data_IF_968353959039
#
_entry.id   IF_968353959039
#
_cell.length_a   1.000
_cell.length_b   1.000
_cell.length_c   1.000
_cell.angle_alpha   90.00
_cell.angle_beta   90.00
_cell.angle_gamma   90.00
#
_symmetry.space_group_name_H-M   'P 1'
#
loop_
_entity.id
_entity.type
_entity.pdbx_description
1 polymer ?
#
# COMPACT_ATOMS: atom_id res chain seq x y z
N UNK A 1 18.31 -13.38 5.83
CA UNK A 1 17.16 -13.02 6.94
C UNK A 1 17.75 -12.56 8.30
N UNK A 2 16.82 -12.12 9.10
CA UNK A 2 16.83 -12.14 10.54
C UNK A 2 16.91 -13.00 11.12
N UNK A 3 17.27 -13.66 12.77
CA UNK A 3 16.72 -14.74 13.22
C UNK A 3 15.21 -14.71 13.33
N UNK A 4 14.81 -13.41 13.59
CA UNK A 4 13.18 -13.48 13.75
C UNK A 4 12.40 -14.22 12.57
N UNK A 5 12.78 -13.52 11.50
CA UNK A 5 12.06 -13.91 10.25
C UNK A 5 12.34 -15.65 10.03
N UNK A 6 13.56 -16.04 10.34
CA UNK A 6 13.85 -17.67 10.36
C UNK A 6 12.89 -18.17 11.35
N UNK A 7 12.83 -17.90 12.69
CA UNK A 7 12.16 -18.62 13.66
C UNK A 7 10.87 -18.31 13.24
N UNK A 8 10.33 -17.16 12.75
CA UNK A 8 8.80 -17.08 11.96
C UNK A 8 8.45 -18.03 11.22
N UNK A 9 9.58 -18.32 9.94
CA UNK A 9 9.14 -19.21 8.45
C UNK A 9 9.02 -20.92 9.34
N UNK A 10 9.93 -20.69 9.88
CA UNK A 10 10.24 -22.63 10.35
C UNK A 10 8.74 -22.82 11.68
N UNK A 11 8.45 -21.87 12.37
CA UNK A 11 7.06 -22.22 13.32
C UNK A 11 5.67 -22.23 11.89
N UNK A 12 5.74 -21.18 11.13
CA UNK A 12 5.10 -21.67 10.19
C UNK A 12 4.92 -22.24 9.24
N UNK A 13 6.45 -23.47 9.00
CA UNK A 13 6.41 -24.74 7.94
C UNK A 13 6.09 -25.94 9.21
N UNK A 14 5.69 -25.62 10.48
CA UNK A 14 5.65 -26.48 11.58
C UNK A 14 3.83 -26.76 11.41
N UNK A 15 3.32 -25.89 11.11
CA UNK A 15 1.86 -26.00 10.89
C UNK A 15 1.27 -26.30 11.89
N UNK A 16 1.30 -25.70 13.11
CA UNK A 16 1.20 -25.37 14.30
C UNK A 16 1.25 -26.79 15.43
N UNK A 17 2.50 -27.61 14.67
CA UNK A 17 3.48 -28.12 15.79
C UNK A 17 4.34 -27.60 16.40
N UNK A 18 4.55 -28.44 17.83
CA UNK A 18 5.50 -27.72 18.73
C UNK A 18 7.12 -27.70 18.14
N UNK A 19 7.65 -27.01 17.95
CA UNK A 19 9.03 -27.00 18.05
C UNK A 19 9.69 -26.61 19.04
N UNK A 20 10.80 -27.32 20.05
CA UNK A 20 11.33 -26.90 21.01
C UNK A 20 12.19 -25.97 20.68
N UNK A 21 12.38 -25.05 22.01
CA UNK A 21 13.62 -23.85 21.47
C UNK A 21 15.12 -24.22 21.49
N UNK A 22 15.69 -25.75 21.54
CA UNK A 22 16.86 -26.63 21.24
C UNK A 22 17.06 -26.88 19.30
N UNK A 23 15.29 -27.45 19.05
CA UNK A 23 15.05 -27.95 17.62
C UNK A 23 15.95 -26.38 16.65
N UNK A 24 14.67 -25.34 17.43
CA UNK A 24 15.05 -24.25 16.41
C UNK A 24 16.22 -23.74 16.50
N UNK A 25 16.98 -23.76 17.57
CA UNK A 25 18.52 -23.49 17.54
C UNK A 25 19.23 -24.05 16.69
N UNK A 26 19.57 -25.13 16.69
CA UNK A 26 20.09 -26.35 15.67
C UNK A 26 19.70 -25.98 14.36
N UNK A 27 18.25 -26.11 13.96
CA UNK A 27 17.73 -25.78 12.72
C UNK A 27 18.51 -24.38 11.91
N UNK A 28 18.67 -23.76 12.97
CA UNK A 28 18.60 -22.49 12.35
C UNK A 28 20.14 -22.04 12.21
N UNK A 29 20.79 -22.79 13.17
CA UNK A 29 22.70 -22.66 13.21
C UNK A 29 22.79 -20.87 14.51
N UNK A 30 21.77 -21.05 15.19
CA UNK A 30 21.73 -19.57 16.79
C UNK A 30 21.71 -20.49 17.45
N UNK A 31 21.95 -19.38 18.87
CA UNK A 31 21.31 -19.94 19.85
C UNK A 31 20.36 -19.95 21.02
N UNK A 32 19.93 -20.42 21.59
CA UNK A 32 18.75 -20.79 22.48
C UNK A 32 18.05 -19.27 22.96
N UNK A 33 19.05 -18.49 23.38
CA UNK A 33 18.70 -17.33 23.68
C UNK A 33 18.30 -16.16 22.90
N UNK A 34 19.13 -16.10 21.51
CA UNK A 34 18.51 -16.08 20.08
C UNK A 34 16.95 -16.06 20.00
N UNK A 35 17.02 -17.53 19.80
CA UNK A 35 15.73 -17.92 19.42
C UNK A 35 14.38 -17.67 20.28
N UNK A 36 14.92 -17.29 21.95
CA UNK A 36 13.97 -16.62 22.77
C UNK A 36 13.67 -15.31 22.29
N UNK A 37 14.73 -14.73 22.11
CA UNK A 37 14.48 -13.14 21.63
C UNK A 37 13.47 -13.05 20.57
N UNK A 38 13.41 -13.63 19.15
CA UNK A 38 13.17 -13.61 18.41
C UNK A 38 11.77 -14.07 18.38
N UNK A 39 11.59 -15.21 19.44
CA UNK A 39 9.97 -15.39 19.87
C UNK A 39 9.47 -14.32 20.46
N UNK A 40 9.88 -13.56 21.70
CA UNK A 40 9.37 -12.54 22.38
C UNK A 40 9.05 -11.44 21.79
N UNK A 41 10.06 -10.94 20.17
CA UNK A 41 9.95 -10.13 19.75
C UNK A 41 8.87 -10.16 18.45
N UNK A 42 8.39 -11.26 18.17
CA UNK A 42 6.82 -11.60 17.03
C UNK A 42 5.63 -11.82 17.99
N UNK A 43 5.73 -12.32 19.32
CA UNK A 43 4.58 -12.27 20.30
C UNK A 43 4.37 -10.87 20.27
N UNK A 44 5.37 -9.86 20.17
CA UNK A 44 4.84 -8.55 20.64
C UNK A 44 4.46 -7.71 19.17
N UNK A 45 5.06 -8.37 18.28
CA UNK A 45 4.33 -7.32 16.81
C UNK A 45 2.95 -8.25 16.58
N UNK A 46 2.05 -9.44 17.46
CA UNK A 46 1.11 -9.61 17.62
C UNK A 46 1.16 -11.24 16.96
N UNK A 47 2.43 -12.18 16.44
CA UNK A 47 1.45 -13.31 16.63
C UNK A 47 1.60 -14.02 17.29
N UNK A 48 0.21 -15.06 17.18
CA UNK A 48 -0.43 -15.96 18.38
C UNK A 48 0.62 -17.30 18.47
N UNK A 49 1.86 -16.96 19.36
CA UNK A 49 2.82 -18.16 19.33
C UNK A 49 2.47 -18.64 20.87
N UNK A 50 2.03 -19.94 20.95
CA UNK A 50 1.73 -20.58 22.05
C UNK A 50 3.18 -21.21 22.74
N UNK A 51 3.36 -20.72 23.95
CA UNK A 51 4.47 -21.71 24.43
C UNK A 51 4.15 -22.53 25.56
N UNK A 52 4.46 -23.69 25.66
CA UNK A 52 4.08 -24.75 26.34
C UNK A 52 5.55 -25.34 26.98
N UNK A 53 5.49 -25.25 28.53
CA UNK A 53 6.53 -25.97 28.88
C UNK A 53 6.82 -27.44 28.59
N UNK A 54 8.50 -27.53 28.17
CA UNK A 54 8.89 -29.27 27.53
C UNK A 54 8.09 -29.38 26.28
N UNK A 55 7.26 -28.37 25.58
CA UNK A 55 6.87 -28.44 24.47
C UNK A 55 7.65 -27.68 23.33
N UNK A 56 8.02 -26.36 23.97
CA UNK A 56 8.24 -25.32 23.21
C UNK A 56 7.18 -24.42 22.43
N UNK A 57 7.50 -24.27 21.59
CA UNK A 57 6.65 -22.92 20.23
C UNK A 57 5.86 -23.57 19.79
N UNK A 58 4.58 -23.38 19.67
CA UNK A 58 4.11 -23.05 18.11
C UNK A 58 3.11 -21.86 17.64
N UNK A 59 3.53 -22.16 16.60
CA UNK A 59 2.38 -20.70 15.70
C UNK A 59 1.07 -21.29 15.61
N UNK A 60 -0.05 -20.30 15.74
CA UNK A 60 -1.17 -20.75 15.93
C UNK A 60 -1.51 -21.38 14.13
N UNK A 61 -2.30 -22.40 13.76
CA UNK A 61 -2.78 -22.59 12.29
C UNK A 61 -3.55 -21.39 12.07
N UNK A 62 -3.62 -20.96 10.99
CA UNK A 62 -4.04 -20.22 10.14
C UNK A 62 -3.40 -18.45 11.11
N UNK A 63 -2.35 -18.56 10.95
CA UNK A 63 -1.81 -17.14 11.52
C UNK A 63 -1.28 -16.29 9.82
N UNK A 64 -1.49 -15.27 9.59
CA UNK A 64 -1.25 -14.67 8.56
C UNK A 64 0.26 -14.13 8.56
N UNK A 65 0.85 -14.98 7.35
CA UNK A 65 2.57 -15.04 7.92
C UNK A 65 2.87 -14.53 6.42
N UNK A 66 3.60 -13.03 6.37
CA UNK A 66 3.88 -12.44 5.12
C UNK A 66 5.42 -13.03 4.87
N UNK A 67 5.67 -13.55 4.00
CA UNK A 67 7.20 -13.79 3.75
C UNK A 67 7.43 -13.36 1.89
N UNK A 68 8.49 -13.49 1.72
CA UNK A 68 9.00 -12.99 0.00
C UNK A 68 8.60 -14.05 -0.91
N UNK A 69 8.86 -15.33 -0.25
CA UNK A 69 8.17 -16.89 -0.78
C UNK A 69 6.88 -16.61 -1.08
N UNK A 70 5.73 -17.06 0.05
CA UNK A 70 4.51 -16.85 -0.37
C UNK A 70 3.93 -15.39 -1.39
N UNK A 71 4.90 -14.61 -1.11
CA UNK A 71 4.10 -13.38 -2.13
C UNK A 71 4.50 -14.10 -3.43
N UNK A 72 5.86 -14.56 -3.85
CA UNK A 72 6.48 -14.78 -5.03
C UNK A 72 5.66 -16.00 -5.74
N UNK A 73 5.12 -17.06 -4.87
CA UNK A 73 4.07 -17.95 -5.18
C UNK A 73 2.95 -18.15 -5.87
N UNK A 74 2.42 -16.91 -5.72
CA UNK A 74 0.97 -16.29 -6.10
C UNK A 74 1.33 -15.01 -7.44
N UNK A 75 2.54 -15.45 -7.73
CA UNK A 75 2.92 -14.21 -8.95
C UNK A 75 2.53 -14.91 -9.88
N UNK A 76 1.66 -13.98 -11.03
CA UNK A 76 1.89 -14.25 -12.34
C UNK A 76 3.14 -14.64 -13.33
N UNK A 77 3.27 -15.16 -14.28
CA UNK A 77 4.18 -15.68 -14.84
C UNK A 77 5.57 -13.99 -15.16
N UNK A 78 4.54 -12.77 -15.89
CA UNK A 78 5.08 -11.68 -16.11
C UNK A 78 5.65 -11.08 -14.81
N UNK A 79 5.00 -10.81 -13.63
CA UNK A 79 5.78 -10.19 -12.45
C UNK A 79 7.02 -11.21 -12.10
N UNK A 80 6.79 -12.60 -11.89
CA UNK A 80 7.50 -13.53 -11.32
C UNK A 80 8.60 -13.36 -11.83
N UNK A 81 9.01 -13.17 -13.28
CA UNK A 81 9.77 -12.75 -14.26
C UNK A 81 11.32 -12.04 -13.69
N UNK A 82 10.15 -10.74 -14.05
CA UNK A 82 10.22 -9.35 -13.69
C UNK A 82 10.93 -8.75 -12.06
N UNK A 83 9.73 -9.34 -10.82
CA UNK A 83 9.76 -8.28 -10.28
C UNK A 83 10.95 -9.40 -8.75
N UNK A 84 11.90 -8.73 -8.31
CA UNK A 84 12.85 -9.19 -6.73
C UNK A 84 11.96 -8.53 -5.54
N UNK A 85 10.95 -10.09 -4.87
CA UNK A 85 10.64 -9.33 -3.54
C UNK A 85 11.80 -9.91 -2.55
N UNK A 86 11.37 -8.67 -1.87
CA UNK A 86 12.16 -8.62 -0.24
C UNK A 86 11.06 -8.33 1.09
N UNK A 87 11.13 -9.00 1.69
CA UNK A 87 10.20 -8.64 3.22
C UNK A 87 11.10 -8.61 4.35
N UNK A 88 11.00 -7.16 5.15
CA UNK A 88 11.83 -7.05 6.10
C UNK A 88 10.67 -6.98 7.14
N UNK A 89 11.31 -7.00 8.52
CA UNK A 89 10.79 -6.70 9.98
C UNK A 89 10.47 -6.10 10.17
N UNK A 90 11.50 -4.39 9.94
CA UNK A 90 10.99 -3.49 10.35
C UNK A 90 12.05 -2.16 9.72
N UNK A 91 11.51 -1.13 9.30
CA UNK A 91 12.40 0.51 8.86
C UNK A 91 11.79 1.69 8.82
N UNK A 92 12.51 2.60 8.46
CA UNK A 92 11.94 3.88 8.85
C UNK A 92 10.72 3.92 7.85
N UNK A 93 10.86 3.72 6.36
CA UNK A 93 9.94 3.60 5.34
C UNK A 93 10.58 3.14 4.02
N UNK A 94 9.06 1.91 3.73
CA UNK A 94 10.12 1.18 2.77
C UNK A 94 10.45 2.49 1.50
N UNK A 95 9.15 2.93 1.29
CA UNK A 95 9.94 4.17 -0.09
C UNK A 95 11.32 5.27 0.01
N UNK A 96 11.45 5.28 1.27
CA UNK A 96 12.67 6.21 1.65
C UNK A 96 14.26 5.17 1.02
N UNK A 97 13.83 3.96 1.97
CA UNK A 97 14.73 2.59 1.71
C UNK A 97 15.08 2.55 0.23
N UNK A 98 14.06 2.23 -0.90
CA UNK A 98 13.87 2.10 -2.00
C UNK A 98 14.60 3.25 -3.03
N UNK A 99 14.28 4.30 -2.49
CA UNK A 99 15.17 5.69 -3.32
C UNK A 99 16.61 5.48 -2.99
N UNK A 100 17.11 5.36 -1.59
CA UNK A 100 18.77 4.84 -0.97
C UNK A 100 18.95 3.78 -2.13
N UNK A 101 18.26 3.10 -2.15
CA UNK A 101 18.99 1.69 -3.10
C UNK A 101 18.82 2.24 -4.89
N UNK A 102 17.90 3.21 -5.13
CA UNK A 102 17.78 4.01 -6.74
C UNK A 102 19.13 4.49 -6.75
N UNK A 103 19.21 5.48 -6.02
CA UNK A 103 20.47 6.00 -5.93
C UNK A 103 21.81 5.63 -6.21
N UNK A 104 21.76 4.50 -5.34
CA UNK A 104 23.01 3.07 -5.41
C UNK A 104 23.19 2.95 -6.89
N UNK A 105 22.20 2.46 -7.86
CA UNK A 105 22.09 1.91 -9.25
C UNK A 105 20.97 0.61 -8.37
N UNK A 106 19.99 0.45 -8.23
CA UNK A 106 19.52 -0.56 -8.17
C UNK A 106 18.32 -0.58 -9.08
N UNK A 107 18.08 -2.16 -9.83
CA UNK A 107 17.51 -2.04 -10.79
C UNK A 107 16.00 -2.13 -11.05
N UNK A 108 15.22 -1.77 -11.50
CA UNK A 108 13.94 -1.36 -12.05
C UNK A 108 13.13 -2.89 -11.91
N UNK A 109 12.04 -2.68 -10.45
CA UNK A 109 11.60 -4.11 -10.16
C UNK A 109 11.61 -4.42 -8.49
N UNK A 110 13.01 -3.63 -8.10
CA UNK A 110 12.71 -4.33 -6.55
C UNK A 110 11.80 -4.04 -5.73
N UNK A 111 10.62 -4.86 -5.05
CA UNK A 111 9.97 -4.92 -4.22
C UNK A 111 10.63 -5.02 -2.83
N UNK A 112 9.98 -3.95 -2.00
CA UNK A 112 10.28 -4.07 -0.80
C UNK A 112 9.21 -3.81 0.21
N UNK A 113 8.51 -4.70 1.15
CA UNK A 113 7.67 -5.00 1.47
C UNK A 113 8.44 -5.00 3.56
N UNK A 114 7.43 -4.29 4.08
CA UNK A 114 7.97 -4.05 5.84
C UNK A 114 6.60 -4.77 6.88
N UNK A 115 6.89 -5.60 7.63
CA UNK A 115 5.95 -5.87 8.35
C UNK A 115 5.61 -4.29 9.13
N UNK A 116 6.48 -3.59 9.30
CA UNK A 116 6.22 -2.17 10.20
C UNK A 116 7.28 -1.17 9.63
N UNK A 117 6.12 0.34 10.06
CA UNK A 117 7.09 1.25 9.67
C UNK A 117 7.04 2.37 10.84
N UNK A 118 8.63 2.63 11.42
CA UNK A 118 8.85 3.60 12.61
C UNK A 118 8.74 4.97 11.60
N UNK A 119 8.97 5.32 10.61
CA UNK A 119 8.37 6.58 10.23
C UNK A 119 7.95 6.85 8.39
N UNK A 120 6.66 6.05 8.57
CA UNK A 120 6.29 5.58 7.21
C UNK A 120 5.58 7.39 7.10
N UNK A 121 5.55 7.98 5.89
CA UNK A 121 5.08 8.64 5.22
C UNK A 121 4.16 8.45 4.01
N UNK A 122 3.21 9.83 4.18
CA UNK A 122 2.15 10.04 2.65
C UNK A 122 2.93 11.21 2.14
N UNK A 123 1.73 11.54 1.29
CA UNK A 123 2.04 12.73 0.61
C UNK A 123 2.55 14.19 1.47
N UNK A 124 2.76 15.22 1.13
CA UNK A 124 3.53 16.12 1.77
C UNK A 124 3.85 16.26 3.10
N UNK A 125 4.86 15.30 3.38
CA UNK A 125 5.26 14.88 4.80
C UNK A 125 4.78 14.41 6.01
N UNK A 126 2.91 13.98 5.92
CA UNK A 126 2.20 13.96 6.30
C UNK A 126 3.11 12.38 7.27
N UNK A 127 2.65 11.70 8.85
CA UNK A 127 2.81 10.54 8.59
C UNK A 127 1.62 9.67 7.69
N UNK A 128 2.07 8.09 7.87
CA UNK A 128 1.29 7.25 7.51
C UNK A 128 1.72 6.17 8.57
N UNK A 129 1.02 5.78 9.33
CA UNK A 129 0.23 4.85 10.35
C UNK A 129 0.59 3.46 10.02
N UNK A 130 1.63 2.91 10.87
CA UNK A 130 2.21 1.12 9.71
C UNK A 130 2.47 0.63 11.31
N UNK A 131 1.42 0.02 11.87
CA UNK A 131 1.71 -0.98 12.68
C UNK A 131 2.05 -2.21 12.18
N UNK A 132 2.48 -3.16 13.07
CA UNK A 132 3.01 -4.96 12.89
C UNK A 132 1.07 -5.11 12.94
N UNK A 133 1.28 -6.14 11.81
CA UNK A 133 0.16 -7.42 11.82
C UNK A 133 -1.06 -6.57 11.23
N UNK A 134 -1.35 -5.27 11.41
CA UNK A 134 -2.32 -5.16 10.82
C UNK A 134 -2.50 -4.24 9.43
N UNK A 135 -1.54 -4.44 8.35
CA UNK A 135 -1.13 -3.50 7.66
C UNK A 135 -0.27 -4.45 6.41
N UNK A 136 -0.42 -3.71 5.37
CA UNK A 136 0.49 -4.26 4.27
C UNK A 136 1.30 -3.16 3.69
N UNK A 137 2.39 -2.74 3.67
CA UNK A 137 3.54 -1.81 3.50
C UNK A 137 4.29 -1.62 2.58
N UNK A 138 4.22 -1.52 1.27
CA UNK A 138 5.38 -2.02 0.25
C UNK A 138 5.61 -1.06 -0.86
N UNK A 139 6.96 -1.00 -1.62
CA UNK A 139 6.92 -0.28 -2.05
C UNK A 139 7.67 -0.79 -3.28
N UNK A 140 8.03 -0.53 -4.42
CA UNK A 140 7.97 -1.00 -5.96
C UNK A 140 9.49 0.52 -6.59
N UNK A 141 10.06 -0.17 -6.83
CA UNK A 141 11.31 1.12 -7.89
C UNK A 141 11.03 0.91 -9.19
N UNK A 142 10.89 2.00 -10.00
CA UNK A 142 10.60 2.03 -11.27
C UNK A 142 11.34 2.85 -11.94
N UNK A 143 11.85 2.47 -13.20
CA UNK A 143 12.89 3.46 -14.64
C UNK A 143 11.72 3.57 -15.57
N UNK A 144 10.43 4.53 -15.35
CA UNK A 144 9.66 4.59 -16.12
C UNK A 144 10.53 5.71 -17.22
N UNK A 145 10.37 5.30 -18.32
CA UNK A 145 10.26 6.12 -19.89
C UNK A 145 9.47 7.47 -19.61
N UNK A 146 9.03 8.13 -18.88
CA UNK A 146 8.07 9.04 -18.74
C UNK A 146 8.99 10.67 -18.34
N UNK A 147 7.83 11.51 -18.76
CA UNK A 147 8.43 13.21 -18.39
C UNK A 147 8.04 12.94 -17.16
N UNK A 148 8.12 14.01 -16.08
CA UNK A 148 8.05 14.26 -14.72
C UNK A 148 6.28 14.63 -14.77
N UNK A 149 5.62 15.15 -15.98
CA UNK A 149 4.36 15.72 -15.64
C UNK A 149 3.32 14.15 -15.61
N UNK A 150 3.83 13.31 -16.15
CA UNK A 150 3.39 12.07 -16.12
C UNK A 150 3.17 11.03 -14.77
N UNK A 151 4.34 11.60 -14.12
CA UNK A 151 4.09 10.54 -13.08
C UNK A 151 3.07 10.77 -12.27
N UNK A 152 2.45 11.36 -12.42
CA UNK A 152 0.64 11.06 -11.55
C UNK A 152 0.54 9.63 -12.22
N UNK A 153 0.67 9.33 -13.74
CA UNK A 153 -0.45 8.06 -14.03
C UNK A 153 0.49 6.89 -13.45
N UNK A 154 1.46 6.84 -13.05
CA UNK A 154 2.08 5.76 -12.11
C UNK A 154 0.98 5.62 -10.53
N UNK A 155 0.50 6.73 -10.43
CA UNK A 155 -0.08 6.82 -9.33
C UNK A 155 -1.44 6.28 -9.49
N UNK A 156 -2.52 6.44 -10.62
CA UNK A 156 -3.62 6.24 -11.07
C UNK A 156 -3.37 5.02 -11.41
N UNK A 157 -2.03 4.14 -12.03
CA UNK A 157 -2.19 2.75 -12.38
C UNK A 157 -2.30 1.67 -11.38
N UNK A 158 -1.38 2.06 -10.47
CA UNK A 158 -1.73 1.85 -8.50
C UNK A 158 -2.82 1.64 -8.47
N UNK A 159 -3.69 2.70 -8.28
CA UNK A 159 -4.71 2.94 -7.72
C UNK A 159 -5.66 2.34 -7.97
N UNK A 160 -5.92 1.81 -9.47
CA UNK A 160 -6.64 0.83 -10.36
C UNK A 160 -6.51 -1.03 -9.74
N UNK A 161 -5.16 -1.01 -9.86
CA UNK A 161 -4.50 -2.00 -9.25
C UNK A 161 -4.60 -2.39 -7.95
N UNK A 162 -4.60 -1.63 -7.39
CA UNK A 162 -4.66 -1.78 -5.77
C UNK A 162 -6.34 -1.81 -5.63
N UNK A 163 -7.29 -1.44 -6.08
CA UNK A 163 -8.54 -1.11 -5.95
C UNK A 163 -8.87 -3.07 -6.24
N UNK A 164 -8.85 -2.93 -7.62
CA UNK A 164 -9.11 -4.14 -8.03
C UNK A 164 -8.46 -5.72 -6.95
N UNK A 165 -7.00 -5.86 -6.58
CA UNK A 165 -6.83 -6.51 -5.98
C UNK A 165 -7.20 -6.49 -4.33
N UNK A 166 -7.65 -5.55 -3.90
CA UNK A 166 -8.64 -5.44 -2.53
C UNK A 166 -9.88 -6.06 -2.49
N UNK A 167 -10.61 -5.64 -3.54
CA UNK A 167 -12.06 -6.18 -4.13
C UNK A 167 -12.04 -7.79 -4.00
N UNK A 168 -10.91 -7.92 -5.01
CA UNK A 168 -11.35 -9.79 -5.29
C UNK A 168 -11.05 -10.11 -3.32
N UNK A 169 -10.10 -9.65 -3.06
CA UNK A 169 -9.67 -10.34 -1.80
C UNK A 169 -10.88 -10.22 -0.67
N UNK A 170 -11.28 -8.86 -0.55
CA UNK A 170 -12.48 -8.37 0.46
C UNK A 170 -13.83 -8.69 0.25
N UNK A 171 -14.29 -8.45 -1.09
CA UNK A 171 -15.90 -8.69 -1.96
C UNK A 171 -16.28 -7.08 -1.41
N UNK A 172 -15.57 -6.35 -1.48
CA UNK A 172 -16.76 -4.96 -0.95
C UNK A 172 -15.68 -3.98 -2.44
N UNK A 173 -16.36 -3.35 -2.44
CA UNK A 173 -16.20 -2.12 -3.65
C UNK A 173 -15.23 -1.17 -3.19
N UNK A 174 -14.09 -0.43 -3.79
CA UNK A 174 -13.27 0.29 -3.28
C UNK A 174 -13.17 1.41 -4.32
N UNK A 175 -13.59 2.44 -3.69
CA UNK A 175 -13.27 4.15 -4.51
C UNK A 175 -12.26 4.38 -4.80
N UNK A 176 -12.01 5.32 -5.40
CA UNK A 176 -10.73 6.13 -5.67
C UNK A 176 -11.15 7.53 -4.92
N UNK A 177 -10.16 7.92 -4.06
CA UNK A 177 -10.63 9.45 -3.95
C UNK A 177 -9.30 10.74 -4.47
N UNK A 178 -9.25 11.06 -5.55
CA UNK A 178 -8.09 11.56 -5.98
C UNK A 178 -7.12 11.93 -5.38
N UNK A 179 -6.08 12.09 -5.75
CA UNK A 179 -5.41 11.58 -6.30
C UNK A 179 -4.87 9.90 -6.32
N UNK A 180 -4.95 9.12 -4.73
CA UNK A 180 -3.95 8.57 -4.75
C UNK A 180 -4.54 8.09 -2.93
N UNK A 181 -5.79 7.99 -3.04
CA UNK A 181 -6.30 7.21 -1.54
C UNK A 181 -7.49 6.38 -2.18
N UNK A 182 -7.60 5.05 -1.61
CA UNK A 182 -8.53 4.17 -1.58
C UNK A 182 -9.52 4.19 -0.74
N UNK A 183 -10.85 4.30 -0.59
CA UNK A 183 -11.68 4.27 0.28
C UNK A 183 -12.48 3.03 0.50
N UNK A 184 -13.29 2.62 1.45
CA UNK A 184 -14.39 1.95 1.62
C UNK A 184 -15.36 2.35 2.75
N UNK A 185 -16.37 2.48 2.49
CA UNK A 185 -17.30 2.79 3.34
C UNK A 185 -16.97 4.46 4.06
N UNK A 186 -16.94 5.41 3.19
CA UNK A 186 -16.18 7.10 3.58
C UNK A 186 -14.84 6.45 4.46
N UNK A 187 -13.81 5.60 4.78
CA UNK A 187 -12.92 5.99 5.00
C UNK A 187 -11.70 5.03 4.43
N UNK A 188 -10.59 5.67 4.63
CA UNK A 188 -9.40 5.38 4.14
C UNK A 188 -8.68 3.93 4.12
N UNK A 189 -8.62 2.89 3.30
CA UNK A 189 -7.96 1.91 3.64
C UNK A 189 -6.79 1.53 3.03
N UNK A 190 -6.37 2.41 2.28
CA UNK A 190 -4.94 3.03 1.38
C UNK A 190 -4.75 4.12 0.97
N UNK A 191 -3.44 4.15 1.43
CA UNK A 191 -2.60 5.23 0.75
C UNK A 191 -1.47 5.16 -0.28
N UNK A 192 -1.53 5.45 -1.26
CA UNK A 192 -0.55 5.59 -2.33
C UNK A 192 0.10 6.68 -2.48
N UNK A 193 1.72 6.61 -2.45
CA UNK A 193 2.62 7.74 -2.66
C UNK A 193 3.91 7.47 -3.54
N UNK A 194 3.60 8.33 -5.01
CA UNK A 194 4.65 7.83 -5.87
C UNK A 194 5.55 8.93 -5.71
N UNK A 195 7.29 9.07 -5.37
CA UNK A 195 8.20 9.88 -5.66
C UNK A 195 9.10 9.51 -6.75
N UNK A 196 9.54 10.63 -7.32
CA UNK A 196 10.30 10.56 -8.47
C UNK A 196 11.63 11.20 -8.27
N UNK A 197 12.60 11.16 -8.78
CA UNK A 197 13.81 11.52 -9.58
C UNK A 197 13.84 12.03 -10.62
N UNK A 198 14.16 13.23 -11.25
CA UNK A 198 14.23 13.47 -12.44
C UNK A 198 16.09 13.84 -12.74
N UNK A 199 15.83 13.19 -14.29
CA UNK A 199 17.57 13.91 -14.77
C UNK A 199 16.69 14.64 -15.44
N UNK A 200 18.06 16.06 -14.78
CA UNK A 200 17.62 17.51 -15.24
C UNK A 200 18.25 17.36 -16.32
N UNK A 201 19.33 16.76 -17.18
CA UNK A 201 19.02 17.11 -18.71
C UNK A 201 18.57 16.95 -19.58
N UNK A 202 17.70 15.50 -19.39
CA UNK A 202 16.83 15.38 -20.15
C UNK A 202 15.47 15.31 -19.82
N UNK A 203 15.25 16.01 -18.74
CA UNK A 203 13.75 16.54 -18.28
C UNK A 203 12.74 15.05 -18.14
N UNK A 204 13.45 13.80 -17.91
CA UNK A 204 12.60 12.85 -17.82
C UNK A 204 12.82 12.25 -16.21
N UNK A 205 12.38 11.10 -16.00
CA UNK A 205 12.29 10.54 -14.80
C UNK A 205 13.53 9.30 -14.90
N UNK A 206 14.46 9.64 -13.78
CA UNK A 206 15.46 8.38 -13.30
C UNK A 206 14.80 7.69 -13.04
N UNK A 207 14.09 7.76 -12.15
CA UNK A 207 13.30 6.54 -11.34
C UNK A 207 12.12 7.09 -10.56
N UNK A 208 11.63 6.29 -9.94
CA UNK A 208 10.04 6.63 -9.28
C UNK A 208 10.06 4.88 -8.38
N UNK A 209 9.45 5.68 -6.87
CA UNK A 209 9.32 4.68 -5.96
C UNK A 209 7.66 5.03 -6.02
N UNK A 210 6.85 3.46 -5.93
CA UNK A 210 5.86 3.79 -5.93
C UNK A 210 5.25 3.08 -4.54
N UNK A 211 4.92 3.32 -3.37
CA UNK A 211 4.95 3.28 -2.45
C UNK A 211 3.05 2.74 -2.00
N UNK A 212 2.61 2.06 -1.38
CA UNK A 212 0.96 1.30 -1.19
C UNK A 212 1.02 1.26 0.29
N UNK A 213 0.28 2.29 1.31
CA UNK A 213 0.04 1.27 2.71
C UNK A 213 -1.71 1.44 2.77
N UNK A 214 -1.62 -0.06 2.81
CA UNK A 214 -3.40 -0.84 3.13
C UNK A 214 -3.35 -1.30 4.85
N UNK A 215 -4.27 -0.77 4.95
CA UNK A 215 -5.39 -0.97 6.08
C UNK A 215 -5.48 -2.23 6.09
N UNK A 216 -5.44 -2.88 6.70
CA UNK A 216 -6.24 -4.87 6.39
C UNK A 216 -7.22 -4.59 7.75
N UNK A 217 -6.75 -4.31 8.66
CA UNK A 217 -7.63 -4.73 9.92
C UNK A 217 -7.91 -3.65 11.06
N UNK A 218 -8.19 -3.42 11.64
CA UNK A 218 -7.55 -2.24 12.88
C UNK A 218 -6.60 -3.00 13.51
N UNK A 219 -5.71 -1.71 14.04
CA UNK A 219 -4.80 -1.68 15.04
C UNK A 219 -4.90 -2.83 16.12
N UNK A 220 -4.53 -3.57 16.92
CA UNK A 220 -4.80 -4.21 18.09
C UNK A 220 -5.30 -2.63 19.28
N UNK A 221 -4.07 -1.81 19.11
CA UNK A 221 -4.27 -0.33 20.33
C UNK A 221 -5.35 0.47 19.13
N UNK A 222 -6.21 0.00 18.65
CA UNK A 222 -7.06 0.94 17.89
C UNK A 222 -6.64 1.99 16.83
N UNK A 223 -7.57 2.94 15.81
CA UNK A 223 -6.46 4.17 15.42
C UNK A 223 -5.77 5.46 16.77
N UNK A 224 -4.96 5.97 16.01
CA UNK A 224 -4.74 7.09 16.59
C UNK A 224 -5.80 8.28 16.76
N UNK A 225 -6.08 9.25 17.77
CA UNK A 225 -7.06 9.79 17.86
C UNK A 225 -7.39 10.93 16.72
N UNK A 226 -6.13 11.05 15.86
CA UNK A 226 -6.00 12.09 14.69
C UNK A 226 -6.85 11.07 13.37
N UNK A 227 -6.55 10.25 13.44
CA UNK A 227 -7.10 9.06 12.45
C UNK A 227 -8.17 8.76 12.70
N UNK A 228 -9.02 8.57 13.60
CA UNK A 228 -10.72 8.30 13.89
C UNK A 228 -11.29 9.02 12.92
N UNK A 229 -12.07 7.93 12.48
CA UNK A 229 -13.09 8.29 11.26
C UNK A 229 -12.71 8.50 10.16
N UNK A 230 -11.20 8.80 10.16
CA UNK A 230 -10.67 9.11 8.47
C UNK A 230 -10.11 7.72 8.17
N UNK A 231 -9.25 7.13 9.00
CA UNK A 231 -8.77 5.68 9.01
C UNK A 231 -10.01 4.84 8.49
N UNK A 232 -9.90 3.73 7.51
CA UNK A 232 -10.87 2.38 7.64
C UNK A 232 -9.51 1.16 7.95
N UNK A 233 -10.65 0.17 7.56
CA UNK A 233 -9.39 -1.06 7.26
C UNK A 233 -10.38 -1.83 5.92
N UNK A 234 -9.86 -2.52 5.34
CA UNK A 234 -10.31 -4.13 4.32
C UNK A 234 -11.18 -4.61 4.87
N UNK A 235 -11.10 -5.25 6.20
CA UNK A 235 -11.71 -6.61 6.79
C UNK A 235 -12.02 -5.87 8.21
N UNK A 236 -13.32 -6.13 8.99
CA UNK A 236 -13.85 -6.05 9.96
C UNK A 236 -12.82 -6.78 11.13
N UNK A 237 -12.81 -8.24 10.68
CA UNK A 237 -11.46 -9.37 11.88
C UNK A 237 -10.59 -9.69 10.32
N UNK A 238 -9.50 -10.30 11.51
CA UNK A 238 -8.32 -10.68 10.80
C UNK A 238 -8.61 -11.69 9.27
N UNK A 239 -8.17 -11.12 8.21
CA UNK A 239 -8.37 -11.95 7.14
C UNK A 239 -7.86 -13.31 7.55
N UNK A 240 -7.97 -14.51 6.46
CA UNK A 240 -7.94 -15.48 5.81
C UNK A 240 -5.83 -15.82 5.98
N UNK A 241 -5.26 -17.02 6.47
CA UNK A 241 -3.86 -17.02 6.17
C UNK A 241 -3.54 -16.59 5.14
N UNK A 242 -2.47 -15.92 4.52
CA UNK A 242 -2.06 -15.66 3.64
C UNK A 242 -2.24 -14.78 3.22
N UNK A 243 -3.41 -13.71 3.36
CA UNK A 243 -4.49 -12.78 3.14
C UNK A 243 -3.17 -11.11 2.82
N UNK A 244 -2.36 -10.98 3.04
CA UNK A 244 -1.11 -10.28 3.03
C UNK A 244 -0.41 -10.30 1.70
N UNK A 245 0.13 -11.73 1.51
CA UNK A 245 0.80 -12.40 0.30
C UNK A 245 -0.04 -12.22 -0.52
N UNK A 246 -1.85 -12.36 -0.81
CA UNK A 246 -2.24 -12.24 -2.10
C UNK A 246 -2.64 -11.16 -2.37
N UNK A 247 -2.35 -10.30 -1.22
CA UNK A 247 -3.02 -8.84 -1.81
C UNK A 247 -1.37 -8.30 -2.16
N UNK A 248 -0.45 -8.06 -1.89
CA UNK A 248 0.77 -8.12 -2.51
C UNK A 248 0.82 -8.53 -4.14
N UNK A 249 0.95 -9.52 -3.81
CA UNK A 249 0.83 -10.55 -5.44
C UNK A 249 0.05 -9.72 -6.37
N UNK A 250 -1.48 -9.32 -5.95
CA UNK A 250 -2.62 -9.55 -6.46
C UNK A 250 -2.35 -7.97 -7.05
N UNK A 251 -2.17 -6.83 -6.44
CA UNK A 251 -1.55 -5.43 -6.45
C UNK A 251 -0.57 -5.83 -7.65
N UNK A 252 0.58 -6.56 -7.51
CA UNK A 252 1.68 -6.61 -8.39
C UNK A 252 1.15 -7.30 -9.64
N UNK A 253 0.48 -8.41 -9.42
CA UNK A 253 -0.16 -8.98 -11.55
C UNK A 253 -0.70 -7.57 -12.03
N UNK A 254 -1.50 -7.11 -11.34
CA UNK A 254 -2.53 -5.97 -11.90
C UNK A 254 -1.84 -4.61 -12.59
N UNK A 255 -0.40 -3.90 -11.23
CA UNK A 255 -0.13 -3.16 -11.85
C UNK A 255 1.09 -3.33 -13.07
N UNK A 256 1.69 -4.45 -12.82
CA UNK A 256 2.79 -4.70 -13.44
C UNK A 256 2.80 -4.45 -15.09
N UNK A 257 1.40 -5.26 -15.22
CA UNK A 257 1.14 -5.62 -16.68
C UNK A 257 1.10 -3.93 -17.85
N UNK A 258 -0.22 -3.24 -16.72
CA UNK A 258 -0.43 -1.91 -16.77
C UNK A 258 1.10 -0.83 -17.07
N UNK A 259 1.43 -0.91 -16.09
CA UNK A 259 2.99 -0.08 -16.37
C UNK A 259 3.61 -0.49 -17.61
N UNK A 260 3.95 -2.03 -17.77
CA UNK A 260 4.97 -2.65 -18.83
C UNK A 260 4.18 -1.72 -20.61
N UNK A 261 2.95 -2.39 -20.16
CA UNK A 261 2.17 -1.48 -21.38
C UNK A 261 2.26 -0.41 -22.12
N UNK A 262 2.41 1.08 -21.12
CA UNK A 262 2.59 2.35 -20.95
C UNK A 262 1.42 2.57 -21.75
N UNK A 263 -0.07 1.98 -21.73
CA UNK A 263 -0.77 2.09 -22.48
C UNK A 263 -2.42 3.28 -21.82
N UNK A 264 -2.39 4.04 -21.67
CA UNK A 264 -3.92 4.53 -21.32
C UNK A 264 -5.01 3.87 -20.93
N UNK A 265 -5.22 2.98 -22.07
CA UNK A 265 -6.43 2.63 -22.07
C UNK A 265 -6.64 1.26 -21.02
N UNK A 266 -5.60 0.84 -20.71
CA UNK A 266 -5.68 -0.45 -19.34
C UNK A 266 -6.37 0.39 -18.10
N UNK A 267 -6.04 1.30 -17.91
CA UNK A 267 -6.74 1.89 -16.27
C UNK A 267 -7.48 3.22 -16.56
N UNK A 268 -7.36 4.09 -17.56
CA UNK A 268 -7.92 5.48 -17.03
C UNK A 268 -9.73 5.33 -17.27
N UNK A 269 -10.13 4.51 -18.00
CA UNK A 269 -11.69 4.39 -17.59
C UNK A 269 -11.98 3.98 -16.64
N UNK A 270 -11.47 3.04 -15.87
CA UNK A 270 -12.01 2.80 -14.25
C UNK A 270 -11.50 3.32 -13.17
N UNK A 271 -10.41 3.86 -13.44
CA UNK A 271 -9.83 5.25 -12.72
C UNK A 271 -10.83 6.22 -12.54
N UNK A 272 -11.46 6.60 -13.78
CA UNK A 272 -12.66 7.44 -13.61
C UNK A 272 -13.65 7.28 -13.06
N UNK A 273 -14.13 5.90 -13.62
CA UNK A 273 -15.48 5.45 -12.88
C UNK A 273 -15.76 4.57 -11.65
N UNK A 274 -14.15 5.00 -10.85
CA UNK A 274 -14.07 5.08 -9.35
C UNK A 274 -14.01 5.97 -8.56
N UNK A 275 -14.39 7.40 -9.16
CA UNK A 275 -13.52 8.50 -8.49
C UNK A 275 -15.10 8.96 -8.04
N UNK A 276 -14.64 9.25 -6.39
CA UNK A 276 -15.68 9.41 -5.34
C UNK A 276 -15.69 11.08 -5.69
N UNK A 277 -14.81 11.69 -6.29
CA UNK A 277 -15.21 13.11 -6.12
C UNK A 277 -16.20 13.64 -7.19
N UNK A 278 -16.38 13.00 -8.54
CA UNK A 278 -17.19 13.97 -9.35
C UNK A 278 -18.56 13.70 -9.13
N UNK A 279 -19.01 15.11 -9.67
CA UNK A 279 -20.54 15.55 -9.38
C UNK A 279 -20.12 16.07 -7.92
N UNK A 280 -19.44 16.75 -7.01
CA UNK A 280 -19.39 16.66 -6.12
C UNK A 280 -19.02 18.04 -6.22
N UNK A 281 -19.10 18.98 -4.95
CA UNK A 281 -18.51 20.12 -4.35
C UNK A 281 -17.21 20.16 -3.57
N UNK A 282 -16.00 20.81 -3.89
CA UNK A 282 -14.91 20.38 -2.64
C UNK A 282 -14.05 21.91 -2.75
N UNK A 283 -13.46 22.07 -1.47
CA UNK A 283 -12.37 22.96 -1.21
C UNK A 283 -10.83 22.78 -1.82
N UNK A 284 -10.41 23.67 -2.99
CA UNK A 284 -9.35 23.67 -3.21
C UNK A 284 -8.53 24.69 -2.59
N UNK A 285 -7.24 24.10 -2.16
CA UNK A 285 -6.15 24.73 -0.87
C UNK A 285 -4.93 24.46 -2.27
N UNK A 286 -4.36 26.05 -2.31
CA UNK A 286 -3.30 26.09 -2.84
C UNK A 286 -2.61 26.73 -1.88
N UNK A 287 -1.36 25.96 -2.15
CA UNK A 287 -0.11 27.25 -0.71
C UNK A 287 0.27 28.64 -1.08
N UNK A 288 -0.08 29.27 -0.40
CA UNK A 288 -0.31 30.78 -0.27
C UNK A 288 -1.68 31.65 -0.64
N UNK A 289 -2.68 30.99 -1.35
CA UNK A 289 -3.68 31.50 -1.33
C UNK A 289 -5.27 31.11 -0.69
N UNK A 290 -6.54 32.00 -0.91
CA UNK A 290 -7.49 31.35 0.23
C UNK A 290 -7.62 30.39 -0.47
N UNK A 291 -8.72 29.58 0.28
CA UNK A 291 -9.31 28.41 -0.49
C UNK A 291 -10.47 28.61 -1.26
N UNK A 292 -10.61 27.88 -2.29
CA UNK A 292 -11.79 28.08 -3.20
C UNK A 292 -12.97 26.82 -3.59
N UNK A 293 -14.01 27.04 -3.67
CA UNK A 293 -14.57 26.15 -3.23
C UNK A 293 -15.08 25.79 -4.95
N UNK A 294 -15.40 24.49 -5.81
CA UNK A 294 -15.03 24.62 -6.73
C UNK A 294 -16.31 22.81 -7.10
N UNK A 295 -16.94 23.03 -8.13
CA UNK A 295 -17.65 21.72 -8.43
C UNK A 295 -16.54 20.62 -9.48
N UNK A 296 -16.42 19.22 -9.16
CA UNK A 296 -15.71 18.24 -9.37
C UNK A 296 -16.34 17.83 -11.14
N UNK A 297 -15.88 17.80 -11.95
CA UNK A 297 -16.06 17.48 -13.32
C UNK A 297 -15.83 16.08 -13.41
N UNK A 298 -14.82 15.80 -13.10
CA UNK A 298 -14.31 14.40 -13.63
C UNK A 298 -12.78 14.56 -13.50
N UNK A 299 -11.85 13.47 -14.23
CA UNK A 299 -10.54 13.77 -14.32
C UNK A 299 -10.39 13.17 -15.58
N UNK A 300 -9.42 14.19 -16.34
CA UNK A 300 -9.05 14.31 -17.81
C UNK A 300 -7.75 13.06 -18.03
N UNK A 301 -7.66 13.09 -19.49
CA UNK A 301 -6.56 12.25 -20.11
C UNK A 301 -5.20 12.07 -19.33
N UNK A 302 -4.72 13.29 -18.61
CA UNK A 302 -3.80 13.11 -17.45
C UNK A 302 -3.97 13.18 -15.98
N UNK A 303 -5.21 12.30 -15.64
CA UNK A 303 -5.11 12.27 -14.42
C UNK A 303 -5.37 13.15 -13.80
N UNK A 304 -5.35 14.49 -14.03
CA UNK A 304 -6.01 15.86 -13.80
C UNK A 304 -7.35 15.98 -13.08
N UNK A 305 -7.30 16.88 -11.87
CA UNK A 305 -8.84 16.77 -11.61
C UNK A 305 -9.64 17.91 -12.19
N UNK A 306 -10.70 17.73 -13.01
CA UNK A 306 -11.05 19.28 -13.57
C UNK A 306 -12.26 19.08 -12.75
N UNK A 307 -12.14 20.55 -12.36
CA UNK A 307 -13.07 21.71 -11.96
C UNK A 307 -13.69 22.69 -12.61
N UNK A 308 -14.77 23.19 -11.97
CA UNK A 308 -15.66 24.61 -11.95
C UNK A 308 -15.49 25.43 -10.96
N UNK A 309 -15.03 26.34 -10.99
CA UNK A 309 -14.87 27.48 -9.63
C UNK A 309 -16.39 27.95 -9.35
N UNK A 310 -16.97 28.54 -10.55
CA UNK A 310 -18.36 29.20 -11.21
C UNK A 310 -19.20 29.05 -11.68
N UNK A 311 -20.29 28.06 -11.39
CA UNK A 311 -21.82 27.41 -12.66
C UNK A 311 -21.56 28.71 -13.66
N UNK A 312 -21.37 27.87 -15.23
CA UNK A 312 -20.79 28.38 -16.46
C UNK A 312 -19.51 29.07 -16.94
N UNK A 313 -18.47 29.18 -15.70
CA UNK A 313 -16.96 29.55 -16.08
C UNK A 313 -16.45 28.23 -16.72
N UNK A 314 -15.13 28.77 -17.41
CA UNK A 314 -14.39 27.26 -17.93
C UNK A 314 -13.70 26.42 -16.91
N UNK A 315 -13.67 25.60 -17.04
CA UNK A 315 -13.15 23.96 -16.70
C UNK A 315 -11.78 24.51 -16.37
N UNK A 316 -11.18 24.25 -14.95
CA UNK A 316 -9.60 23.87 -14.96
C UNK A 316 -9.58 22.83 -14.37
N UNK A 317 -8.11 22.01 -15.44
CA UNK A 317 -7.63 21.17 -15.04
C UNK A 317 -6.67 21.17 -13.67
N UNK A 318 -6.48 20.49 -12.73
CA UNK A 318 -5.62 21.01 -11.20
C UNK A 318 -4.48 19.66 -11.34
N UNK A 319 -3.41 20.22 -11.22
CA UNK A 319 -2.39 18.72 -11.18
C UNK A 319 -2.11 18.69 -9.45
N UNK A 320 -1.94 17.17 -9.53
CA UNK A 320 -1.92 16.65 -8.18
C UNK A 320 -0.76 17.30 -7.17
N UNK A 321 0.17 18.30 -7.41
CA UNK A 321 1.48 18.55 -7.15
C UNK A 321 1.26 20.29 -6.67
N UNK A 322 0.07 20.80 -7.04
CA UNK A 322 -0.04 22.16 -6.62
C UNK A 322 -1.16 22.45 -5.69
N UNK A 323 -1.98 21.32 -5.74
CA UNK A 323 -3.12 21.42 -4.75
C UNK A 323 -3.48 21.01 -4.25
N UNK A 324 -4.34 20.85 -3.16
CA UNK A 324 -5.23 20.05 -2.05
C UNK A 324 -6.67 20.01 -2.75
N UNK A 325 -7.27 18.95 -2.49
CA UNK A 325 -8.94 18.85 -2.56
C UNK A 325 -9.60 18.15 -1.18
N UNK A 326 -10.82 19.22 -0.73
CA UNK A 326 -11.48 18.65 0.73
C UNK A 326 -12.83 18.78 0.10
N UNK A 327 -13.79 17.61 0.40
CA UNK A 327 -14.83 17.26 -0.20
C UNK A 327 -15.74 17.95 0.97
N UNK A 328 -16.74 18.82 0.22
CA UNK A 328 -17.58 19.74 1.06
C UNK A 328 -18.71 19.30 1.80
N UNK A 329 -19.03 17.96 1.63
CA UNK A 329 -20.00 17.06 2.24
C UNK A 329 -19.97 15.96 2.05
N UNK A 330 -20.33 14.91 3.25
CA UNK A 330 -19.51 13.79 3.60
C UNK A 330 -20.66 12.66 2.78
N UNK A 331 -21.19 13.08 1.49
CA UNK A 331 -21.58 11.85 0.73
C UNK A 331 -20.48 11.97 -0.80
N UNK A 332 -19.52 12.55 -0.66
CA UNK A 332 -18.47 12.70 -1.53
C UNK A 332 -17.28 11.42 -1.13
N UNK A 333 -17.46 10.62 -0.09
CA UNK A 333 -16.74 9.79 0.35
C UNK A 333 -17.69 8.32 0.05
N UNK A 334 -19.09 7.91 -0.81
CA UNK A 334 -19.41 6.94 -0.59
C UNK A 334 -19.51 6.56 -2.31
N UNK A 335 -19.50 5.64 -2.69
CA UNK A 335 -19.73 4.54 -3.98
C UNK A 335 -20.80 4.86 -4.80
N UNK A 336 -19.88 5.20 -5.76
CA UNK A 336 -21.46 6.10 -6.97
C UNK A 336 -22.54 5.13 -6.90
N UNK A 337 -22.33 3.73 -6.89
CA UNK A 337 -23.62 2.71 -7.24
C UNK A 337 -24.57 2.74 -5.86
N UNK A 338 -24.61 3.38 -4.90
CA UNK A 338 -24.97 3.27 -3.85
C UNK A 338 -26.16 4.95 -3.66
N UNK A 339 -26.06 5.54 -4.54
CA UNK A 339 -26.86 6.61 -5.09
C UNK A 339 -28.13 5.79 -6.08
N UNK A 340 -28.26 5.26 -6.46
CA UNK A 340 -29.95 4.61 -6.88
C UNK A 340 -30.31 3.77 -6.46
N UNK A 341 -31.00 3.86 -5.30
CA UNK A 341 -32.14 3.89 -4.75
C UNK A 341 -33.37 4.70 -4.25
#
# INVERSE_FOLDING_TARGET
>A
MSVKAQVLAALDGAQGRYLSGQELAEGLGVSRTAVWKAISALRADGYPIDAVTNRGYALRRGTDVLNAGAVRALLEPGPAAALQIEVVDRLPGTNAALRARAAQGAPEGLVLIAQAQSAGRGRSGRPFFSPPGSGLYMSILLRPELGARQAVRITAMAAVSAARAAERLCGAEIGIKWVNDLMRDGRKVCGILTEASMDLESGMLDHAVLGLGFNLTEPAGGWPEELEGIAGALFEDFPAPGSRAALAAGVLNEFWPLYRAGSRDGYLEEYRRRQLLTGHTVEVLRPGTPSRTARVLGVDRDCRLVVQFEPGSTPVALGSGEVRVRPTDSSAHKSPTALTE
#
